data_IF_527050654652
#
_entry.id   IF_527050654652
#
_cell.length_a   1.000
_cell.length_b   1.000
_cell.length_c   1.000
_cell.angle_alpha   90.00
_cell.angle_beta   90.00
_cell.angle_gamma   90.00
#
_symmetry.space_group_name_H-M   'P 1'
#
loop_
_entity.id
_entity.type
_entity.pdbx_description
1 polymer ?
#
# COMPACT_ATOMS: atom_id res chain seq x y z
N UNK A 1 -1.95 13.67 -3.53
CA UNK A 1 -2.45 12.42 -2.43
C UNK A 1 -3.75 11.84 -2.50
N UNK A 2 -4.09 10.62 -2.98
CA UNK A 2 -5.11 10.13 -3.83
C UNK A 2 -6.02 9.94 -3.06
N UNK A 3 -7.79 9.89 -3.41
CA UNK A 3 -8.93 9.78 -2.58
C UNK A 3 -8.30 7.95 -2.31
N UNK A 4 -7.69 7.16 -2.71
CA UNK A 4 -7.41 6.25 -2.34
C UNK A 4 -6.79 5.86 -0.86
N UNK A 5 -5.50 6.92 -0.68
CA UNK A 5 -5.01 6.31 0.61
C UNK A 5 -5.95 6.82 1.79
N UNK A 6 -7.14 7.44 1.88
CA UNK A 6 -8.32 7.88 2.51
C UNK A 6 -9.25 6.34 2.80
N UNK A 7 -9.29 6.06 1.65
CA UNK A 7 -10.04 4.57 1.86
C UNK A 7 -9.46 3.76 2.10
N UNK A 8 -8.17 3.29 1.88
CA UNK A 8 -7.27 2.26 2.52
C UNK A 8 -7.11 2.59 3.62
N UNK A 9 -6.98 3.81 4.59
CA UNK A 9 -6.74 4.31 5.93
C UNK A 9 -8.23 3.42 6.48
N UNK A 10 -9.60 3.89 5.83
CA UNK A 10 -10.64 3.79 6.48
C UNK A 10 -10.30 1.42 6.57
N UNK A 11 -10.06 1.27 5.44
CA UNK A 11 -9.99 -0.37 4.87
C UNK A 11 -8.81 -1.18 6.12
N UNK A 12 -8.09 -0.25 7.02
CA UNK A 12 -7.02 -0.70 7.75
C UNK A 12 -7.66 -0.87 8.88
N UNK A 13 -8.94 -0.29 9.27
CA UNK A 13 -9.34 0.19 10.23
C UNK A 13 -8.45 0.12 11.31
N UNK A 14 -7.30 0.86 11.36
CA UNK A 14 -6.35 1.63 12.13
C UNK A 14 -7.16 3.15 12.47
N UNK A 15 -6.78 3.39 14.00
CA UNK A 15 -7.31 4.48 14.44
C UNK A 15 -5.83 5.33 14.02
N UNK A 16 -6.36 6.62 13.40
CA UNK A 16 -5.61 7.72 13.25
C UNK A 16 -4.77 8.70 14.65
N UNK A 17 -3.27 8.47 14.10
CA UNK A 17 -2.66 9.31 15.55
C UNK A 17 -2.81 10.47 15.51
N UNK A 18 -3.96 11.28 16.12
CA UNK A 18 -3.84 12.37 16.20
C UNK A 18 -2.87 12.98 16.87
N UNK A 19 -2.19 14.03 16.26
CA UNK A 19 -1.17 15.05 16.45
C UNK A 19 -1.64 15.98 17.11
N UNK A 20 -1.93 17.12 18.13
CA UNK A 20 -1.89 18.35 18.71
C UNK A 20 -0.22 19.00 18.64
N UNK A 21 -0.47 20.26 18.11
CA UNK A 21 0.30 21.42 18.08
C UNK A 21 0.26 22.44 18.54
N UNK A 22 0.89 23.06 19.53
CA UNK A 22 0.50 23.85 20.61
C UNK A 22 2.09 24.52 21.11
N UNK A 23 2.10 25.60 22.08
CA UNK A 23 3.08 26.49 22.49
C UNK A 23 4.39 25.48 23.12
N UNK A 24 3.48 24.64 24.29
CA UNK A 24 4.13 23.84 24.99
C UNK A 24 4.42 22.96 24.80
N UNK A 25 4.31 22.12 23.08
CA UNK A 25 4.54 20.79 22.11
C UNK A 25 6.16 20.60 22.45
N UNK A 26 5.95 19.16 23.46
CA UNK A 26 7.34 18.65 23.43
C UNK A 26 7.96 18.02 22.31
N UNK A 27 8.78 18.41 21.36
CA UNK A 27 9.04 17.88 20.44
C UNK A 27 9.50 16.04 20.30
N UNK A 28 10.60 16.25 21.60
CA UNK A 28 11.04 15.07 22.07
C UNK A 28 9.49 13.41 22.85
N UNK A 29 9.12 14.32 23.21
CA UNK A 29 8.03 13.31 23.42
C UNK A 29 7.08 13.05 21.84
N UNK A 30 6.75 13.86 21.39
CA UNK A 30 6.29 13.90 20.26
C UNK A 30 7.44 12.47 19.11
N UNK A 31 8.39 12.50 19.02
CA UNK A 31 9.44 11.66 18.47
C UNK A 31 9.23 10.36 18.88
N UNK A 32 9.23 10.42 20.24
CA UNK A 32 8.96 9.07 21.13
C UNK A 32 7.84 8.23 20.83
N UNK A 33 7.07 8.61 20.88
CA UNK A 33 5.18 8.79 20.54
C UNK A 33 5.07 8.01 19.49
N UNK A 34 5.46 9.12 18.25
CA UNK A 34 5.56 8.92 16.62
C UNK A 34 6.19 7.37 16.67
N UNK A 35 7.55 7.11 16.83
CA UNK A 35 8.47 5.72 17.27
C UNK A 35 7.74 4.85 17.55
N UNK A 36 7.09 5.04 18.38
CA UNK A 36 6.52 3.93 19.27
C UNK A 36 5.29 3.29 18.65
N UNK A 37 4.49 4.25 17.61
CA UNK A 37 3.30 4.02 16.79
C UNK A 37 3.66 3.22 15.44
N UNK A 38 4.87 3.58 15.22
CA UNK A 38 5.47 3.08 14.02
C UNK A 38 6.10 1.62 14.08
N UNK A 39 6.25 1.17 15.38
CA UNK A 39 7.31 0.07 16.04
C UNK A 39 5.82 -0.80 15.79
N UNK A 40 4.67 -0.52 16.47
CA UNK A 40 3.33 -1.33 16.85
C UNK A 40 2.67 -1.55 16.09
N UNK A 41 2.63 -0.78 14.65
CA UNK A 41 1.89 -1.04 13.76
C UNK A 41 2.22 -1.63 12.34
N UNK A 42 1.63 -3.04 11.63
CA UNK A 42 2.18 -3.35 10.82
C UNK A 42 2.86 -3.28 9.54
N UNK A 43 1.71 -2.32 8.90
CA UNK A 43 1.76 -1.90 7.45
C UNK A 43 1.34 -0.21 7.37
N UNK A 44 0.76 -0.31 8.24
CA UNK A 44 0.32 1.61 7.78
C UNK A 44 0.27 2.03 9.02
N UNK A 45 0.44 3.52 8.96
CA UNK A 45 0.45 4.49 10.35
C UNK A 45 -0.31 5.48 9.68
N UNK A 46 -1.45 6.15 9.99
CA UNK A 46 -2.29 7.10 9.85
C UNK A 46 -2.19 8.34 10.40
N UNK A 47 -1.91 9.38 9.89
CA UNK A 47 -1.66 10.62 10.93
C UNK A 47 -2.48 11.43 10.87
N UNK A 48 -3.40 12.09 11.87
CA UNK A 48 -3.98 12.71 11.47
C UNK A 48 -3.61 14.43 12.47
N UNK A 49 -3.44 15.38 11.06
CA UNK A 49 -2.99 16.47 11.73
C UNK A 49 -3.58 17.70 10.97
N UNK A 50 -4.85 17.41 11.51
CA UNK A 50 -5.80 18.81 11.41
C UNK A 50 -5.20 19.68 12.23
N UNK A 51 -5.14 19.55 13.60
CA UNK A 51 -5.20 20.19 14.72
C UNK A 51 -3.78 21.27 14.63
N UNK A 52 -2.93 20.83 13.70
CA UNK A 52 -2.32 21.64 13.25
C UNK A 52 -2.26 22.77 12.09
N UNK A 53 -2.37 24.25 12.66
CA UNK A 53 -2.98 25.32 11.98
C UNK A 53 -1.73 25.64 11.43
N UNK A 54 -0.32 25.82 11.53
CA UNK A 54 0.72 26.11 10.56
C UNK A 54 1.15 24.93 10.38
N UNK A 55 2.46 25.76 9.21
CA UNK A 55 3.61 24.51 9.39
C UNK A 55 4.99 24.78 10.53
N UNK A 56 4.98 24.60 11.11
CA UNK A 56 6.20 24.94 12.54
C UNK A 56 7.28 23.78 11.52
N UNK A 57 8.41 24.65 10.94
CA UNK A 57 9.25 23.93 10.90
C UNK A 57 10.53 22.52 11.48
N UNK A 58 10.51 22.84 12.56
CA UNK A 58 10.46 21.64 13.69
C UNK A 58 9.60 20.08 13.36
N UNK A 59 8.60 20.90 13.47
CA UNK A 59 7.65 19.35 13.32
C UNK A 59 7.60 18.83 11.68
N UNK A 60 8.05 19.78 10.74
CA UNK A 60 8.07 19.51 9.44
C UNK A 60 9.48 18.40 9.05
N UNK A 61 10.31 18.93 9.79
CA UNK A 61 11.95 17.85 9.84
C UNK A 61 11.30 16.50 10.71
N UNK A 62 10.81 16.73 11.82
CA UNK A 62 10.34 15.23 12.43
C UNK A 62 9.63 14.06 11.41
N UNK A 63 8.44 15.04 11.18
CA UNK A 63 7.80 13.92 10.28
C UNK A 63 8.59 13.64 9.12
N UNK A 64 9.26 14.24 8.62
CA UNK A 64 10.51 14.02 7.44
C UNK A 64 10.88 12.73 8.25
N UNK A 65 11.53 12.90 8.84
CA UNK A 65 12.46 11.86 9.69
C UNK A 65 11.87 10.31 10.03
N UNK A 66 10.26 10.61 10.69
CA UNK A 66 9.78 10.05 10.95
C UNK A 66 8.89 8.97 9.75
N UNK A 67 8.90 9.84 8.52
CA UNK A 67 8.70 8.86 7.40
C UNK A 67 9.70 8.41 6.58
N UNK A 68 11.08 8.69 6.86
CA UNK A 68 11.79 7.81 6.74
C UNK A 68 12.55 6.53 7.49
N UNK A 69 12.22 6.55 8.54
CA UNK A 69 12.03 5.61 9.71
C UNK A 69 11.18 4.56 9.52
N UNK A 70 9.76 4.79 9.05
CA UNK A 70 8.75 3.97 8.74
C UNK A 70 9.29 3.18 7.45
N UNK A 71 9.69 3.67 6.45
CA UNK A 71 10.02 3.10 5.42
C UNK A 71 11.42 2.33 5.46
N UNK A 72 12.13 2.16 6.20
CA UNK A 72 13.32 1.78 6.56
C UNK A 72 12.83 0.26 7.46
N UNK A 73 11.54 0.49 7.78
CA UNK A 73 10.66 -0.44 8.76
C UNK A 73 9.86 -1.22 7.75
N UNK A 74 9.59 -0.77 6.51
CA UNK A 74 8.92 -1.41 5.31
C UNK A 74 7.31 -0.98 5.55
N UNK A 75 7.41 -0.01 6.04
CA UNK A 75 5.74 0.68 6.74
C UNK A 75 5.61 2.08 5.89
N UNK A 76 4.30 2.47 5.59
CA UNK A 76 3.76 3.48 5.47
C UNK A 76 3.40 4.40 6.11
N UNK A 77 4.22 5.39 6.45
CA UNK A 77 3.26 6.76 7.04
C UNK A 77 2.12 7.53 6.11
N UNK A 78 0.74 7.67 6.79
CA UNK A 78 -0.06 7.82 6.05
C UNK A 78 -0.17 9.42 5.98
N UNK A 79 -0.08 10.05 5.73
CA UNK A 79 -0.15 11.72 6.36
C UNK A 79 -1.43 12.15 5.09
N UNK A 80 -2.44 11.46 5.15
CA UNK A 80 -4.05 11.76 4.79
C UNK A 80 -4.61 12.94 4.89
N UNK A 81 -4.58 13.11 6.35
CA UNK A 81 -5.45 14.51 7.13
C UNK A 81 -4.65 15.09 7.35
N UNK A 82 -4.23 16.42 6.58
CA UNK A 82 -3.12 17.32 6.69
C UNK A 82 -3.58 18.41 6.07
N UNK A 83 -3.21 19.97 6.74
CA UNK A 83 -3.80 20.85 6.23
C UNK A 83 -3.23 21.45 4.80
N UNK A 84 -3.15 22.00 3.81
CA UNK A 84 -1.99 22.61 2.50
C UNK A 84 -1.22 23.01 3.11
N UNK A 85 -1.19 24.31 4.34
CA UNK A 85 0.32 24.83 4.59
C UNK A 85 1.43 23.82 4.94
N UNK A 86 0.65 22.92 6.16
CA UNK A 86 1.73 21.68 6.03
C UNK A 86 1.94 21.32 5.47
N UNK A 87 0.98 20.59 4.36
CA UNK A 87 1.46 19.75 3.26
C UNK A 87 2.83 20.45 2.43
N UNK A 88 2.32 21.98 2.00
CA UNK A 88 3.11 22.26 0.94
C UNK A 88 4.63 22.44 1.78
N UNK A 89 4.67 22.87 2.91
CA UNK A 89 6.12 22.34 3.58
C UNK A 89 7.03 21.19 3.52
N UNK A 90 5.88 19.99 3.79
CA UNK A 90 6.55 18.92 3.77
C UNK A 90 7.36 18.63 2.07
N UNK A 91 6.10 18.88 1.65
CA UNK A 91 6.40 18.52 -0.11
C UNK A 91 7.72 19.41 -0.37
N UNK A 92 8.05 20.74 0.05
CA UNK A 92 8.85 21.57 -0.03
C UNK A 92 10.12 20.81 0.05
N UNK A 93 10.27 20.34 1.47
CA UNK A 93 11.12 19.77 2.70
C UNK A 93 11.68 18.34 1.62
N UNK A 94 11.18 17.64 0.70
CA UNK A 94 11.22 16.17 0.39
C UNK A 94 11.81 16.27 -0.96
N UNK A 95 11.48 17.65 -1.79
CA UNK A 95 12.18 17.34 -3.20
C UNK A 95 13.46 18.79 -3.31
N UNK A 96 13.29 19.12 -1.81
CA UNK A 96 15.02 19.94 -1.55
C UNK A 96 15.97 18.95 -1.23
N UNK A 97 16.72 18.80 -2.51
CA UNK A 97 17.72 17.83 -2.03
C UNK A 97 18.76 18.74 -0.97
N UNK A 98 19.48 17.97 0.10
CA UNK A 98 19.60 18.21 1.43
C UNK A 98 21.55 18.85 0.82
N UNK A 99 21.75 19.87 1.28
CA UNK A 99 22.73 20.60 0.95
C UNK A 99 22.26 22.04 0.01
N UNK A 100 21.00 22.22 -0.12
CA UNK A 100 20.56 23.72 -1.03
C UNK A 100 19.91 24.37 -0.05
N UNK A 101 20.72 25.10 0.85
CA UNK A 101 21.18 26.45 1.64
C UNK A 101 20.36 27.52 0.46
N UNK A 102 18.85 28.04 0.65
CA UNK A 102 18.80 28.87 -0.61
C UNK A 102 18.77 29.97 0.25
N UNK A 103 19.78 30.67 -0.31
CA UNK A 103 19.95 32.46 0.11
C UNK A 103 18.95 33.30 -0.77
N UNK A 104 18.68 34.61 0.14
CA UNK A 104 17.65 35.31 -0.41
C UNK A 104 18.29 35.71 -1.61
N UNK A 105 18.86 35.83 -2.55
CA UNK A 105 18.56 36.90 -3.46
C UNK A 105 19.96 35.68 -4.73
N UNK A 106 18.74 36.30 -5.85
CA UNK A 106 19.04 35.61 -7.30
C UNK A 106 20.44 35.98 -7.21
N UNK A 107 21.43 35.18 -7.88
CA UNK A 107 22.77 35.00 -8.58
C UNK A 107 22.57 34.86 -9.88
N UNK A 108 23.30 35.96 -10.79
CA UNK A 108 23.35 36.35 -11.85
C UNK A 108 23.69 34.78 -13.26
N UNK A 109 24.40 33.96 -11.92
CA UNK A 109 24.58 32.70 -12.93
C UNK A 109 23.05 31.09 -13.16
N UNK A 110 22.18 31.56 -12.34
CA UNK A 110 20.95 31.09 -12.89
C UNK A 110 20.71 31.13 -14.47
N UNK A 111 20.41 32.67 -14.68
CA UNK A 111 20.99 32.68 -16.00
C UNK A 111 21.28 31.69 -17.17
N UNK A 112 22.19 31.43 -16.92
CA UNK A 112 23.47 30.95 -18.15
C UNK A 112 23.09 29.45 -18.19
N UNK A 113 22.23 28.37 -17.04
CA UNK A 113 21.96 27.51 -16.88
C UNK A 113 20.35 27.19 -17.26
N UNK A 114 19.48 27.76 -17.19
CA UNK A 114 18.38 28.39 -18.18
C UNK A 114 18.45 28.85 -20.08
N UNK A 115 19.65 29.44 -20.38
CA UNK A 115 20.12 29.77 -21.30
C UNK A 115 20.80 28.71 -21.94
N UNK A 116 21.44 27.55 -21.29
CA UNK A 116 22.68 26.72 -21.81
C UNK A 116 21.06 25.40 -22.05
N UNK A 117 20.13 25.16 -21.35
CA UNK A 117 19.05 24.39 -21.52
C UNK A 117 17.94 24.66 -22.86
N UNK A 118 17.88 26.14 -22.69
CA UNK A 118 16.90 27.07 -23.99
C UNK A 118 17.77 26.12 -25.56
N UNK A 119 19.37 26.21 -25.05
CA UNK A 119 20.15 25.73 -25.97
C UNK A 119 20.05 24.29 -26.94
N UNK A 120 20.41 23.27 -25.66
CA UNK A 120 19.62 22.01 -25.82
C UNK A 120 18.69 21.73 -26.57
N UNK A 121 17.25 22.41 -26.15
CA UNK A 121 15.82 22.73 -26.43
C UNK A 121 15.97 22.66 -28.29
N UNK A 122 16.59 23.61 -28.56
CA UNK A 122 16.66 24.31 -29.91
C UNK A 122 17.41 23.62 -30.68
N UNK A 123 18.41 22.71 -30.15
CA UNK A 123 19.11 21.92 -30.92
C UNK A 123 18.61 20.43 -31.02
N UNK A 124 17.57 19.90 -30.45
CA UNK A 124 17.10 19.03 -30.42
C UNK A 124 15.62 19.24 -31.91
N UNK A 125 15.17 20.38 -31.85
CA UNK A 125 14.52 20.86 -32.45
C UNK A 125 15.04 21.16 -33.66
N UNK A 126 16.04 21.35 -33.77
CA UNK A 126 16.64 21.17 -35.63
C UNK A 126 17.19 19.64 -35.71
N UNK A 127 16.67 18.90 -35.20
CA UNK A 127 16.68 17.33 -35.57
C UNK A 127 15.88 16.41 -36.07
N UNK A 128 14.78 17.33 -35.47
CA UNK A 128 13.50 16.51 -34.88
C UNK A 128 12.80 16.91 -36.71
N UNK A 129 13.29 16.70 -37.88
CA UNK A 129 12.43 16.24 -38.61
C UNK A 129 12.21 14.65 -38.15
N UNK A 130 11.13 14.37 -37.82
CA UNK A 130 10.75 13.59 -37.15
C UNK A 130 10.36 12.33 -37.91
N UNK A 131 11.48 11.28 -38.23
CA UNK A 131 11.08 9.69 -39.00
C UNK A 131 9.90 9.19 -38.48
N UNK A 132 8.58 9.21 -38.98
CA UNK A 132 7.47 9.14 -39.05
C UNK A 132 7.17 7.37 -38.92
N UNK A 133 7.86 6.77 -39.94
CA UNK A 133 8.07 5.58 -40.32
C UNK A 133 8.71 4.67 -38.80
N UNK A 134 9.37 5.13 -38.08
CA UNK A 134 9.93 4.26 -36.83
C UNK A 134 8.86 3.95 -35.66
N UNK A 135 7.98 4.94 -35.59
CA UNK A 135 6.65 5.30 -34.51
C UNK A 135 5.85 4.55 -34.85
N UNK A 136 4.95 3.96 -36.05
CA UNK A 136 4.06 2.69 -36.01
C UNK A 136 4.60 1.46 -36.06
N UNK A 137 5.74 1.21 -36.46
CA UNK A 137 6.60 -0.37 -35.95
C UNK A 137 6.52 -0.41 -34.47
N UNK A 138 6.80 0.63 -33.95
CA UNK A 138 6.49 0.16 -32.37
C UNK A 138 5.57 0.37 -31.56
N UNK A 139 4.69 0.93 -32.20
CA UNK A 139 3.08 0.80 -31.41
C UNK A 139 2.39 -0.80 -32.25
N UNK A 140 2.79 -1.28 -33.24
CA UNK A 140 2.15 -2.47 -33.58
C UNK A 140 2.85 -3.69 -32.92
N UNK A 141 4.08 -3.71 -32.20
CA UNK A 141 4.75 -4.82 -31.33
C UNK A 141 4.19 -4.05 -30.24
N UNK A 142 3.64 -3.33 -29.39
CA UNK A 142 3.33 -3.36 -27.67
C UNK A 142 1.78 -3.65 -28.12
N UNK A 143 1.01 -3.82 -29.24
CA UNK A 143 -0.38 -4.34 -28.98
C UNK A 143 -0.74 -6.09 -28.78
N UNK A 144 0.59 -6.49 -29.36
CA UNK A 144 0.57 -7.92 -29.59
C UNK A 144 0.74 -9.04 -27.80
N UNK A 145 1.63 -7.88 -27.19
CA UNK A 145 2.29 -8.06 -25.90
C UNK A 145 0.94 -8.04 -24.89
N UNK A 146 0.34 -6.65 -25.12
CA UNK A 146 -0.80 -6.64 -23.96
C UNK A 146 -2.07 -7.51 -23.55
N UNK A 147 -2.25 -8.38 -25.23
CA UNK A 147 -3.50 -9.46 -24.33
C UNK A 147 -2.71 -10.63 -24.60
N UNK A 148 -1.43 -11.17 -24.13
CA UNK A 148 -1.30 -12.30 -23.54
C UNK A 148 -1.10 -12.15 -21.67
N UNK A 149 -0.63 -10.88 -21.27
CA UNK A 149 -0.99 -10.72 -19.84
C UNK A 149 -2.33 -10.70 -19.35
N UNK A 150 -3.44 -10.33 -20.06
CA UNK A 150 -4.75 -10.60 -19.20
C UNK A 150 -5.26 -12.40 -18.98
N UNK A 151 -4.91 -13.21 -20.06
CA UNK A 151 -5.13 -14.81 -19.88
C UNK A 151 -3.98 -15.35 -18.73
N UNK A 152 -3.30 -15.07 -19.14
CA UNK A 152 -2.31 -15.52 -17.52
C UNK A 152 -2.82 -15.13 -16.52
N UNK A 153 -3.19 -14.28 -15.97
CA UNK A 153 -3.75 -13.47 -14.26
C UNK A 153 -5.15 -14.31 -14.22
N UNK A 154 -6.10 -14.02 -15.40
CA UNK A 154 -7.36 -15.11 -15.53
C UNK A 154 -7.37 -16.50 -14.96
N UNK A 155 -6.22 -17.06 -15.40
CA UNK A 155 -6.09 -18.68 -15.10
C UNK A 155 -5.46 -18.97 -14.19
N UNK A 156 -4.67 -17.99 -13.62
CA UNK A 156 -3.98 -18.13 -12.04
C UNK A 156 -5.03 -18.11 -11.05
N UNK A 157 -5.89 -17.03 -11.57
CA UNK A 157 -6.86 -16.79 -10.23
C UNK A 157 -8.36 -17.82 -10.73
N UNK A 158 -8.13 -18.68 -11.18
CA UNK A 158 -8.97 -20.14 -11.21
C UNK A 158 -8.53 -20.89 -11.17
N UNK A 159 -7.00 -21.61 -10.99
CA UNK A 159 -6.52 -22.04 -10.47
C UNK A 159 -6.26 -22.10 -8.95
N UNK A 160 -6.45 -21.17 -8.43
CA UNK A 160 -6.39 -21.17 -7.09
C UNK A 160 -7.41 -21.16 -6.36
N UNK A 161 -8.63 -20.56 -7.06
CA UNK A 161 -9.82 -20.68 -6.76
C UNK A 161 -10.07 -22.28 -6.56
N UNK A 162 -9.96 -23.24 -7.77
CA UNK A 162 -9.78 -24.71 -7.44
C UNK A 162 -9.06 -25.16 -6.74
N UNK A 163 -8.00 -24.88 -6.17
CA UNK A 163 -7.50 -25.14 -5.12
C UNK A 163 -8.16 -24.64 -3.65
N UNK A 164 -8.68 -23.58 -3.50
CA UNK A 164 -9.65 -23.40 -2.17
C UNK A 164 -10.42 -24.59 -2.09
N UNK A 165 -11.41 -24.67 -3.23
CA UNK A 165 -12.66 -25.76 -3.39
C UNK A 165 -12.00 -26.96 -3.13
N UNK A 166 -11.46 -27.58 -3.73
CA UNK A 166 -10.74 -28.59 -3.39
C UNK A 166 -10.37 -28.87 -1.90
N UNK A 167 -9.69 -27.93 -1.82
CA UNK A 167 -9.42 -28.17 0.53
C UNK A 167 -10.73 -28.25 0.78
N UNK A 168 -11.65 -26.98 0.56
CA UNK A 168 -12.66 -27.58 1.04
C UNK A 168 -13.29 -28.61 1.14
N UNK A 169 -13.51 -29.28 -0.11
CA UNK A 169 -14.33 -30.47 0.05
C UNK A 169 -13.57 -31.92 0.28
N UNK A 170 -12.57 -31.74 0.85
CA UNK A 170 -11.17 -32.39 1.63
C UNK A 170 -11.55 -32.44 3.03
N UNK A 171 -11.86 -31.19 3.36
CA UNK A 171 -11.69 -31.05 4.55
C UNK A 171 -13.70 -31.44 5.31
N UNK A 172 -14.51 -30.96 4.46
CA UNK A 172 -15.79 -31.62 4.46
C UNK A 172 -16.28 -32.46 4.77
N UNK A 173 -15.67 -33.47 3.50
CA UNK A 173 -15.42 -34.97 3.21
C UNK A 173 -15.38 -36.00 4.68
N UNK A 174 -14.22 -35.33 5.00
CA UNK A 174 -13.46 -35.77 5.80
C UNK A 174 -14.00 -35.85 7.54
N UNK A 175 -14.65 -34.39 7.65
CA UNK A 175 -15.74 -34.37 8.46
C UNK A 175 -16.63 -34.85 8.82
N UNK A 176 -17.24 -35.44 7.38
CA UNK A 176 -18.47 -36.13 7.23
C UNK A 176 -18.36 -37.52 7.99
N UNK A 177 -16.85 -38.12 7.16
CA UNK A 177 -16.76 -39.71 7.85
C UNK A 177 -16.46 -39.86 9.31
N UNK A 178 -15.67 -39.00 9.65
CA UNK A 178 -15.35 -39.04 11.45
C UNK A 178 -17.07 -38.67 11.71
N UNK A 179 -17.90 -37.91 11.55
CA UNK A 179 -18.95 -37.80 12.43
C UNK A 179 -20.33 -38.18 11.76
N UNK A 180 -19.98 -39.15 10.81
CA UNK A 180 -20.86 -40.07 11.03
C UNK A 180 -20.36 -41.39 11.67
N UNK A 181 -21.49 -41.69 11.95
CA UNK A 181 -21.64 -42.81 12.98
C UNK A 181 -21.37 -44.19 12.07
N UNK A 182 -20.48 -44.90 12.56
CA UNK A 182 -20.06 -46.11 11.23
C UNK A 182 -21.72 -46.96 10.95
N UNK A 183 -22.24 -47.39 9.94
CA UNK A 183 -23.28 -47.92 10.06
C UNK A 183 -23.37 -49.27 10.50
N UNK A 184 -24.41 -49.15 11.84
CA UNK A 184 -24.64 -50.82 12.83
C UNK A 184 -24.74 -52.01 11.79
N UNK A 185 -23.80 -52.27 11.19
CA UNK A 185 -23.89 -53.69 10.69
C UNK A 185 -24.78 -54.43 12.03
N UNK A 186 -25.93 -54.78 11.77
CA UNK A 186 -26.54 -55.53 12.88
C UNK A 186 -26.47 -56.44 12.73
N UNK A 187 -25.52 -57.12 13.50
CA UNK A 187 -25.46 -58.20 13.95
C UNK A 187 -26.35 -59.56 14.19
N UNK A 188 -26.06 -60.48 13.65
CA UNK A 188 -27.04 -61.57 12.88
C UNK A 188 -27.74 -62.40 14.54
N UNK A 189 -26.77 -62.14 15.59
CA UNK A 189 -26.98 -62.70 17.04
C UNK A 189 -28.07 -61.47 17.50
N UNK A 190 -28.51 -60.48 17.43
CA UNK A 190 -29.25 -59.99 17.97
C UNK A 190 -30.39 -60.12 17.71
N UNK A 191 -31.04 -60.19 16.26
CA UNK A 191 -32.29 -61.11 15.77
C UNK A 191 -32.43 -62.38 16.43
N UNK A 192 -31.90 -63.20 16.92
CA UNK A 192 -32.27 -64.63 17.52
C UNK A 192 -32.74 -64.63 19.12
N UNK A 193 -32.14 -63.36 19.98
CA UNK A 193 -32.40 -63.52 20.89
C UNK A 193 -34.11 -62.60 20.92
N UNK A 194 -34.13 -61.55 19.80
CA UNK A 194 -36.06 -61.02 19.96
C UNK A 194 -36.59 -62.22 19.66
N UNK A 195 -36.05 -62.73 19.08
CA UNK A 195 -37.35 -64.60 18.31
C UNK A 195 -37.44 -65.50 20.20
N UNK A 196 -35.76 -65.27 20.28
CA UNK A 196 -36.24 -66.49 21.71
C UNK A 196 -37.19 -65.69 22.78
N UNK A 197 -36.82 -64.55 22.70
CA UNK A 197 -37.85 -63.27 24.27
C UNK A 197 -39.54 -63.41 23.68
N UNK A 198 -39.76 -63.95 22.49
CA UNK A 198 -41.38 -63.42 22.38
C UNK A 198 -41.90 -65.06 22.08
N UNK A 199 -41.63 -66.06 22.97
CA UNK A 199 -42.81 -66.98 22.96
C UNK A 199 -42.04 -67.66 24.50
N UNK A 200 -42.54 -68.14 25.47
CA UNK A 200 -44.66 -67.59 25.77
C UNK A 200 -44.64 -67.17 27.26
#
# INVERSE_FOLDING_TARGET
MSRLDKQLDRLSGTEPVCIEWGADADLEQLRSLLVREIDRRTHRVPLDLRKVPDAPPELVELLVEMRRYALERSKILSMSWVLPPLRDAIERRIHQPIGTTVAPSADPDSEQASDRAKELLNVVEKRSEYDLSKAEKIERSNRVYRKKGLASHVVRYLAMSGLIIAGVAIISASYYFLTSEPPRILDRKTFEEVSESAVP
#
